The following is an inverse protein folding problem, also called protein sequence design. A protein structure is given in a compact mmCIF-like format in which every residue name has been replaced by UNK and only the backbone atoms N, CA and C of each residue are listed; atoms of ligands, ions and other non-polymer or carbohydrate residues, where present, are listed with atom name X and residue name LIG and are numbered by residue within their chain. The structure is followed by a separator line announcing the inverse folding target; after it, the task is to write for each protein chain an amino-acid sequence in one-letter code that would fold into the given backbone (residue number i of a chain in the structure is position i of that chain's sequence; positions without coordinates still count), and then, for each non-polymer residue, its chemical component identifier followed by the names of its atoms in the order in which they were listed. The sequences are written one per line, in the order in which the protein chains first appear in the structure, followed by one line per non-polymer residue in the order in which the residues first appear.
data_IF_693645004070
#
_entry.id   IF_693645004070
#
_cell.length_a   1.000
_cell.length_b   1.000
_cell.length_c   1.000
_cell.angle_alpha   90.00
_cell.angle_beta   90.00
_cell.angle_gamma   90.00
#
_symmetry.space_group_name_H-M   'P 1'
#
loop_
_entity.id
_entity.type
_entity.pdbx_description
1 polymer ?
#
# COMPACT_ATOMS: atom_id res chain seq x y z
N UNK A 1 12.32 0.98 8.38
CA UNK A 1 11.12 1.24 9.27
C UNK A 1 10.64 -0.60 9.01
N UNK A 2 10.12 -1.31 7.87
CA UNK A 2 9.15 -2.54 8.00
C UNK A 2 10.51 -3.58 8.87
N UNK A 3 11.47 -3.49 9.10
CA UNK A 3 12.92 -3.99 9.70
C UNK A 3 12.70 -4.02 11.71
N UNK A 4 11.43 -3.43 11.77
CA UNK A 4 11.63 -2.57 13.03
C UNK A 4 9.99 -3.62 13.36
N UNK A 5 9.17 -4.13 12.66
CA UNK A 5 7.47 -5.12 12.52
C UNK A 5 8.04 -6.33 13.66
N UNK A 6 7.46 -6.83 14.01
CA UNK A 6 7.04 -8.44 14.63
C UNK A 6 7.13 -8.75 12.72
N UNK A 7 7.30 -9.92 13.06
CA UNK A 7 7.21 -11.04 11.82
C UNK A 7 5.78 -11.45 11.40
N UNK A 8 5.06 -11.39 12.75
CA UNK A 8 3.44 -11.82 12.88
C UNK A 8 2.67 -10.71 12.16
N UNK A 9 2.92 -9.56 12.06
CA UNK A 9 2.39 -8.64 11.56
C UNK A 9 2.10 -8.59 10.28
N UNK A 10 3.25 -9.20 9.47
CA UNK A 10 3.08 -9.37 8.19
C UNK A 10 2.08 -10.86 7.78
N UNK A 11 1.86 -11.60 8.82
CA UNK A 11 1.27 -12.56 8.92
C UNK A 11 -0.37 -12.94 9.51
N UNK A 12 -0.37 -11.72 10.27
CA UNK A 12 -1.53 -11.83 10.72
C UNK A 12 -2.97 -10.96 10.09
N UNK A 13 -4.37 -12.09 9.97
CA UNK A 13 -5.26 -11.87 8.86
C UNK A 13 -5.59 -10.64 9.30
N UNK A 14 -5.36 -10.13 10.73
CA UNK A 14 -6.05 -8.46 11.17
C UNK A 14 -5.28 -7.44 10.93
N UNK A 15 -4.02 -7.51 10.08
CA UNK A 15 -3.15 -6.77 9.84
C UNK A 15 -3.60 -6.09 8.38
N UNK A 16 -3.25 -4.60 7.98
CA UNK A 16 -3.17 -4.34 6.89
C UNK A 16 -2.81 -3.24 6.50
N UNK A 17 -1.68 -2.79 5.10
CA UNK A 17 -0.47 -1.64 5.39
C UNK A 17 -1.26 -0.70 4.11
N UNK A 18 -0.93 0.40 4.49
CA UNK A 18 -1.39 1.55 3.98
C UNK A 18 -0.89 2.33 3.31
N UNK A 19 0.05 2.99 2.34
CA UNK A 19 0.69 3.54 1.64
C UNK A 19 0.45 4.97 0.51
N UNK A 20 0.55 5.98 1.29
CA UNK A 20 -0.09 7.44 1.07
C UNK A 20 0.16 8.10 -0.01
N UNK A 21 1.43 7.59 -0.22
CA UNK A 21 1.75 8.17 -1.60
C UNK A 21 3.02 7.49 -2.34
N UNK A 22 2.32 6.19 -2.99
CA UNK A 22 2.69 5.45 -3.76
C UNK A 22 4.07 5.85 -4.76
N UNK A 23 3.65 6.79 -5.37
CA UNK A 23 4.55 6.90 -6.65
C UNK A 23 4.40 5.99 -7.66
N UNK A 24 5.23 5.95 -8.05
CA UNK A 24 5.50 5.00 -9.29
C UNK A 24 5.51 3.00 -8.81
N UNK A 25 5.47 2.99 -7.20
CA UNK A 25 5.30 1.79 -6.72
C UNK A 25 6.62 1.21 -6.24
N UNK A 26 7.74 1.79 -6.38
CA UNK A 26 9.11 1.35 -6.18
C UNK A 26 8.95 0.50 -4.42
N UNK A 27 8.42 1.90 -3.62
CA UNK A 27 8.63 1.03 -2.27
C UNK A 27 7.30 0.45 -1.67
N UNK A 28 6.40 0.23 -2.93
CA UNK A 28 5.31 -0.27 -2.63
C UNK A 28 5.69 -1.83 -2.88
N UNK A 29 6.58 -2.18 -3.71
CA UNK A 29 6.65 -3.36 -4.30
C UNK A 29 7.93 -4.37 -3.19
N UNK A 30 8.42 -3.12 -2.47
CA UNK A 30 9.60 -3.44 -1.37
C UNK A 30 8.80 -3.63 0.12
N UNK A 31 7.14 -3.42 -0.29
CA UNK A 31 6.56 -3.57 1.18
C UNK A 31 5.82 -5.27 0.82
N UNK A 32 5.46 -5.15 -0.34
CA UNK A 32 3.85 -6.51 -0.58
C UNK A 32 5.48 -7.80 -1.19
N UNK A 33 6.85 -7.33 -1.23
CA UNK A 33 7.95 -8.37 -1.16
C UNK A 33 8.51 -9.28 0.57
N UNK A 34 8.34 -8.30 1.08
CA UNK A 34 8.11 -8.48 2.55
C UNK A 34 6.96 -9.10 3.20
N UNK A 35 5.70 -8.80 3.04
CA UNK A 35 4.56 -9.52 2.71
C UNK A 35 4.39 -10.87 2.55
N UNK A 36 4.32 -11.13 1.34
CA UNK A 36 4.94 -12.09 0.20
C UNK A 36 5.76 -13.29 0.91
N UNK A 37 7.15 -12.70 1.45
CA UNK A 37 7.99 -14.00 1.78
C UNK A 37 7.47 -14.07 3.19
N UNK A 38 6.99 -13.71 4.00
CA UNK A 38 6.40 -13.92 5.61
C UNK A 38 5.19 -14.88 4.83
N UNK A 39 4.00 -14.59 4.40
CA UNK A 39 3.20 -15.32 3.93
C UNK A 39 3.35 -16.85 3.60
N UNK A 40 4.24 -16.54 2.37
CA UNK A 40 5.09 -17.77 1.47
C UNK A 40 5.51 -18.85 2.60
N UNK A 41 6.54 -18.46 3.23
CA UNK A 41 6.81 -19.25 5.03
C UNK A 41 5.81 -19.77 5.36
N UNK A 42 5.04 -19.14 5.88
CA UNK A 42 3.63 -19.70 6.50
C UNK A 42 3.11 -20.48 5.90
N UNK A 43 2.92 -20.50 4.67
CA UNK A 43 2.09 -21.09 3.78
C UNK A 43 2.96 -22.60 3.20
N UNK A 44 3.81 -23.01 3.52
CA UNK A 44 4.68 -24.01 3.24
C UNK A 44 5.20 -24.01 1.76
N UNK A 45 5.63 -22.40 1.82
CA UNK A 45 6.14 -22.14 0.25
C UNK A 45 4.88 -23.05 -0.99
N UNK A 46 3.75 -22.27 -1.12
CA UNK A 46 2.86 -22.15 -1.65
C UNK A 46 2.69 -21.01 -1.93
N UNK A 47 2.94 -20.48 -3.07
CA UNK A 47 3.20 -19.20 -4.15
C UNK A 47 1.73 -18.75 -4.24
N UNK A 48 0.56 -19.05 -4.58
CA UNK A 48 -0.85 -18.87 -5.15
C UNK A 48 -1.40 -18.68 -3.76
N UNK A 49 -1.74 -18.97 -3.11
CA UNK A 49 -1.91 -18.28 -1.62
C UNK A 49 -1.25 -17.19 -0.91
N UNK A 50 0.29 -17.02 -0.86
CA UNK A 50 1.13 -16.02 -0.62
C UNK A 50 0.63 -15.13 -1.55
N UNK A 51 0.35 -14.88 -2.45
CA UNK A 51 0.30 -13.95 -3.33
C UNK A 51 -0.81 -13.36 -3.22
N UNK A 52 -2.09 -14.62 -3.00
CA UNK A 52 -3.20 -13.92 -3.00
C UNK A 52 -3.74 -13.12 -1.75
N UNK A 53 -2.68 -13.93 -0.60
CA UNK A 53 -3.26 -12.87 0.65
C UNK A 53 -2.17 -11.73 0.99
N UNK A 54 -1.21 -11.80 0.05
CA UNK A 54 -0.28 -10.42 0.06
C UNK A 54 -0.93 -9.02 -0.82
N UNK A 55 -1.53 -9.45 -2.06
CA UNK A 55 -2.45 -8.48 -2.76
C UNK A 55 -3.42 -7.93 -2.11
N UNK A 56 -4.59 -8.96 -1.11
CA UNK A 56 -5.46 -8.56 -0.21
C UNK A 56 -4.78 -7.73 1.19
N UNK A 57 -3.77 -7.48 1.48
CA UNK A 57 -3.08 -7.07 2.57
C UNK A 57 -2.57 -5.53 2.72
N UNK A 58 -2.90 -4.93 0.68
CA UNK A 58 -2.47 -3.01 1.29
C UNK A 58 -3.55 -2.40 0.53
N UNK A 59 -3.27 -1.40 1.04
CA UNK A 59 -4.10 0.02 0.19
C UNK A 59 -3.07 1.03 -0.31
N UNK A 60 -3.20 1.41 -1.42
CA UNK A 60 -1.97 2.64 -1.83
C UNK A 60 -2.93 3.43 -2.43
N UNK A 61 -2.69 5.01 -2.01
CA UNK A 61 -2.93 6.25 -3.04
C UNK A 61 -1.99 6.63 -3.82
N UNK A 62 -2.33 7.15 -4.72
CA UNK A 62 -1.39 8.27 -5.60
C UNK A 62 -2.41 9.92 -6.05
N UNK A 63 -1.94 10.77 -6.15
CA UNK A 63 -2.83 11.99 -6.68
C UNK A 63 -2.12 11.51 -8.48
N UNK A 64 -1.53 11.48 -8.59
CA UNK A 64 -0.86 11.83 -10.18
C UNK A 64 -1.46 10.56 -10.77
N UNK A 65 -2.25 10.35 -11.81
CA UNK A 65 -2.53 9.63 -12.47
C UNK A 65 -1.68 8.62 -13.25
N UNK A 66 -1.10 9.46 -13.86
CA UNK A 66 0.02 8.90 -14.52
C UNK A 66 1.64 7.93 -13.29
N UNK A 67 1.53 8.41 -12.57
CA UNK A 67 1.99 7.69 -11.50
C UNK A 67 1.33 6.65 -10.70
N UNK A 68 0.07 6.81 -10.87
CA UNK A 68 -0.88 5.52 -10.34
C UNK A 68 -0.83 4.62 -11.55
N UNK A 69 -1.38 4.52 -12.91
CA UNK A 69 -0.68 3.58 -14.17
C UNK A 69 0.17 2.50 -13.94
N UNK A 70 1.74 3.29 -13.81
CA UNK A 70 2.97 2.63 -13.17
C UNK A 70 2.94 2.09 -12.37
N UNK A 71 2.58 2.87 -10.75
CA UNK A 71 2.41 1.68 -10.42
C UNK A 71 1.70 0.39 -9.79
N UNK A 72 0.25 0.30 -10.80
CA UNK A 72 -0.29 -0.91 -10.72
C UNK A 72 0.36 -1.96 -12.01
N UNK A 73 0.88 -1.31 -12.91
CA UNK A 73 1.98 -1.83 -14.11
C UNK A 73 3.13 -2.71 -13.33
N UNK A 74 4.19 -2.00 -12.54
CA UNK A 74 4.87 -2.47 -11.19
C UNK A 74 4.09 -3.83 -10.47
N UNK A 75 3.11 -3.75 -10.09
CA UNK A 75 2.98 -4.23 -8.81
C UNK A 75 2.29 -5.72 -9.82
N UNK A 76 1.70 -5.71 -10.85
CA UNK A 76 1.74 -6.47 -11.60
C UNK A 76 1.95 -7.29 -11.96
N UNK A 77 3.35 -6.82 -12.67
CA UNK A 77 4.81 -7.36 -12.84
C UNK A 77 5.73 -8.27 -11.87
N UNK A 78 5.22 -7.30 -10.80
CA UNK A 78 6.07 -8.42 -9.27
C UNK A 78 4.85 -9.27 -9.41
N UNK A 79 3.93 -9.60 -8.96
CA UNK A 79 2.81 -10.31 -9.01
C UNK A 79 3.04 -11.88 -9.69
N UNK A 80 3.29 -11.29 -11.07
CA UNK A 80 3.55 -12.32 -12.14
C UNK A 80 5.05 -13.04 -11.91
N UNK A 81 5.80 -12.37 -11.90
CA UNK A 81 7.31 -12.53 -11.34
C UNK A 81 7.01 -13.67 -9.82
N UNK A 82 6.22 -13.41 -8.78
CA UNK A 82 5.99 -14.40 -7.80
C UNK A 82 5.90 -16.13 -8.12
N UNK A 83 5.01 -16.30 -9.64
CA UNK A 83 4.36 -17.39 -10.08
C UNK A 83 5.53 -18.25 -10.47
N UNK A 84 5.79 -19.64 -10.49
CA UNK A 84 6.71 -20.44 -10.96
C UNK A 84 6.66 -20.62 -12.61
N UNK A 85 5.05 -20.11 -13.16
CA UNK A 85 4.57 -20.32 -14.22
C UNK A 85 3.74 -18.75 -14.65
N UNK A 86 3.32 -19.14 -15.87
CA UNK A 86 2.77 -18.28 -16.95
C UNK A 86 1.37 -18.01 -16.10
N UNK A 87 0.46 -16.88 -15.62
CA UNK A 87 -0.51 -16.98 -15.10
C UNK A 87 -1.49 -17.07 -16.32
N UNK A 88 -2.66 -17.88 -15.91
CA UNK A 88 -3.88 -18.16 -16.61
C UNK A 88 -4.54 -16.84 -17.28
N UNK A 89 -5.22 -16.42 -18.09
CA UNK A 89 -6.45 -15.58 -18.11
C UNK A 89 -7.21 -15.09 -16.89
N UNK A 90 -7.98 -16.19 -16.36
CA UNK A 90 -8.45 -16.02 -14.90
C UNK A 90 -7.84 -15.34 -13.69
N UNK A 91 -6.29 -15.48 -13.85
CA UNK A 91 -5.42 -15.48 -12.30
C UNK A 91 -4.63 -14.09 -12.89
N UNK A 92 -4.66 -13.79 -14.00
CA UNK A 92 -4.35 -12.70 -14.87
C UNK A 92 -5.12 -11.74 -14.59
N UNK A 93 -6.70 -11.76 -14.64
CA UNK A 93 -7.80 -11.06 -15.09
C UNK A 93 -7.87 -10.18 -12.91
N UNK A 94 -7.89 -11.67 -12.24
CA UNK A 94 -7.84 -11.07 -10.69
C UNK A 94 -6.71 -10.45 -9.52
N UNK A 95 -5.67 -11.03 -10.61
CA UNK A 95 -4.46 -10.05 -9.95
C UNK A 95 -4.95 -8.37 -10.58
N UNK A 96 -4.95 -8.34 -11.48
CA UNK A 96 -5.20 -7.10 -12.21
C UNK A 96 -6.43 -6.45 -11.03
N UNK A 97 -7.54 -7.17 -11.29
CA UNK A 97 -8.70 -6.84 -10.36
C UNK A 97 -8.13 -6.01 -8.94
N UNK A 98 -7.66 -6.88 -8.32
CA UNK A 98 -7.04 -6.56 -6.64
C UNK A 98 -6.29 -5.73 -6.80
N UNK A 99 -5.29 -5.43 -7.73
CA UNK A 99 -4.41 -4.17 -8.01
C UNK A 99 -5.47 -3.00 -7.82
N UNK A 100 -6.12 -3.26 -8.82
CA UNK A 100 -7.14 -2.08 -9.05
C UNK A 100 -8.15 -1.66 -8.35
N UNK A 101 -8.29 -2.45 -7.34
CA UNK A 101 -9.51 -2.32 -5.97
C UNK A 101 -8.56 -1.64 -4.67
N UNK A 102 -6.95 -2.22 -4.69
CA UNK A 102 -6.28 -1.51 -3.95
C UNK A 102 -5.01 -0.42 -4.32
N UNK A 103 -5.43 -0.21 -5.32
CA UNK A 103 -4.51 1.38 -5.71
C UNK A 103 -5.30 2.27 -6.22
N UNK A 104 -5.69 3.35 -5.49
CA UNK A 104 -6.49 4.24 -5.91
C UNK A 104 -5.88 5.73 -6.75
N UNK A 105 -6.41 6.66 -7.36
CA UNK A 105 -5.98 7.54 -8.18
C UNK A 105 -7.12 8.60 -7.19
N UNK A 106 -6.84 8.81 -6.12
CA UNK A 106 -7.55 9.98 -5.51
C UNK A 106 -7.05 10.30 -4.11
N UNK A 107 -7.67 11.76 -4.37
CA UNK A 107 -7.14 12.32 -2.52
C UNK A 107 -7.57 11.76 -1.18
N UNK A 108 -6.03 11.42 -0.98
CA UNK A 108 -6.74 10.90 0.66
C UNK A 108 -7.50 11.18 1.63
N UNK A 109 -7.75 12.93 1.35
CA UNK A 109 -8.59 13.66 2.24
C UNK A 109 -10.38 13.43 1.83
N UNK A 110 -10.37 13.34 0.49
CA UNK A 110 -11.63 13.21 -0.06
C UNK A 110 -12.15 11.45 0.43
N UNK A 111 -10.81 10.80 0.17
CA UNK A 111 -11.87 9.15 0.80
C UNK A 111 -11.75 8.89 2.56
N UNK A 112 -11.00 9.72 3.08
CA UNK A 112 -10.98 9.37 4.64
C UNK A 112 -11.87 10.89 4.99
N UNK A 113 -12.22 11.25 4.22
CA UNK A 113 -13.38 12.88 5.09
C UNK A 113 -11.99 13.81 5.47
N UNK A 114 -13.01 14.92 5.03
CA UNK A 114 -11.71 16.33 5.33
C UNK A 114 -11.60 16.55 6.94
N UNK A 115 -10.24 16.55 7.52
CA UNK A 115 -9.69 17.05 8.75
C UNK A 115 -10.83 18.22 9.16
N UNK A 116 -11.29 18.53 10.09
CA UNK A 116 -11.84 19.23 10.62
C UNK A 116 -10.71 20.56 11.11
N UNK A 117 -10.53 21.47 10.41
CA UNK A 117 -9.49 22.02 10.38
C UNK A 117 -10.04 23.21 12.05
N UNK A 118 -9.27 22.83 13.24
CA UNK A 118 -9.59 23.58 13.98
C UNK A 118 -8.75 24.91 14.13
N UNK A 119 -9.25 26.03 14.19
CA UNK A 119 -8.66 27.16 14.27
C UNK A 119 -7.52 27.65 15.02
N UNK A 120 -6.24 27.74 14.35
CA UNK A 120 -5.26 28.00 15.47
C UNK A 120 -5.86 29.34 15.73
N UNK A 121 -5.80 29.29 16.98
CA UNK A 121 -5.64 30.55 17.41
C UNK A 121 -4.44 30.97 18.01
N UNK A 122 -4.10 31.81 17.17
CA UNK A 122 -3.06 32.46 17.20
C UNK A 122 -3.24 33.90 18.71
N UNK A 123 -2.22 33.42 19.88
CA UNK A 123 -2.08 34.40 20.97
C UNK A 123 -1.32 35.53 20.70
N UNK A 124 -2.28 36.52 20.06
CA UNK A 124 -1.21 37.63 19.70
C UNK A 124 -0.51 37.95 20.98
N UNK A 125 1.05 37.73 21.15
CA UNK A 125 1.67 37.97 22.09
C UNK A 125 1.96 39.72 21.58
N UNK A 126 1.36 40.38 22.61
CA UNK A 126 1.61 41.77 22.82
C UNK A 126 2.63 42.14 23.33
N UNK A 127 4.21 42.72 22.71
CA UNK A 127 5.13 42.83 22.96
C UNK A 127 4.81 44.36 23.82
N UNK A 128 5.58 43.72 24.93
CA UNK A 128 5.54 44.87 25.88
C UNK A 128 7.13 45.88 25.46
N UNK A 129 6.50 47.17 24.68
CA UNK A 129 7.34 48.05 24.54
C UNK A 129 7.94 48.41 25.80
N UNK A 130 8.99 48.53 26.14
CA UNK A 130 9.57 49.43 27.13
C UNK A 130 9.64 50.73 27.08
N UNK A 131 9.64 51.15 28.74
CA UNK A 131 9.75 52.58 28.70
C UNK A 131 10.67 52.52 29.54
#
# INVERSE_FOLDING_TARGET
MLDMLDQDVFTSQESYFFEPSCGDGQMLVVLLDRIFEALFKKYDSDPDKALADTLHKFFAIELDETLVAKARMRVYEWAVAKLDRSPTELEAYLIARAIQQNLECEDFFNIFGKPERQPIKRKLMKGSEGK
#
